data_IF_810301074110
#
_entry.id   IF_810301074110
#
_cell.length_a   1.000
_cell.length_b   1.000
_cell.length_c   1.000
_cell.angle_alpha   90.00
_cell.angle_beta   90.00
_cell.angle_gamma   90.00
#
_symmetry.space_group_name_H-M   'P 1'
#
loop_
_entity.id
_entity.type
_entity.pdbx_description
1 polymer ?
#
# COMPACT_ATOMS: atom_id res chain seq x y z
N UNK A 1 19.08 32.45 4.60
CA UNK A 1 19.55 31.04 4.50
C UNK A 1 17.98 30.02 4.17
N UNK A 2 17.49 30.10 2.59
CA UNK A 2 17.10 28.96 2.20
C UNK A 2 16.79 27.53 3.19
N UNK A 3 16.01 27.16 4.00
CA UNK A 3 15.49 26.22 4.37
C UNK A 3 15.90 25.22 3.45
N UNK A 4 16.80 24.46 3.40
CA UNK A 4 16.58 23.01 2.53
C UNK A 4 15.17 22.10 3.00
N UNK A 5 14.96 21.96 1.68
CA UNK A 5 13.59 20.61 1.79
C UNK A 5 14.57 19.25 2.54
N UNK A 6 14.00 18.85 3.46
CA UNK A 6 14.16 17.57 3.92
C UNK A 6 13.86 16.56 2.71
N UNK A 7 15.03 15.94 2.69
CA UNK A 7 14.98 14.58 1.63
C UNK A 7 14.75 13.37 2.30
N UNK A 8 13.82 12.48 2.24
CA UNK A 8 12.96 11.05 2.70
C UNK A 8 12.70 10.49 1.50
N UNK A 9 13.57 9.10 1.37
CA UNK A 9 13.88 8.06 0.93
C UNK A 9 12.94 6.77 1.00
N UNK A 10 12.38 6.58 0.48
CA UNK A 10 10.90 5.69 0.66
C UNK A 10 11.32 4.02 0.05
N UNK A 11 11.71 3.07 0.73
CA UNK A 11 12.33 1.67 0.07
C UNK A 11 10.56 0.44 0.56
N UNK A 12 10.71 0.46 -0.90
CA UNK A 12 9.58 -0.35 -0.95
C UNK A 12 9.54 -1.01 -2.70
N UNK A 13 8.45 -2.08 -2.54
CA UNK A 13 8.74 -3.26 -3.55
C UNK A 13 7.20 -3.20 -3.95
N UNK A 14 6.94 -3.69 -4.99
CA UNK A 14 5.41 -4.22 -5.90
C UNK A 14 5.55 -5.18 -7.06
N UNK A 15 5.12 -6.17 -6.59
CA UNK A 15 5.19 -7.10 -8.01
C UNK A 15 3.96 -8.34 -8.31
N UNK A 16 4.12 -9.00 -8.66
CA UNK A 16 2.99 -9.84 -9.20
C UNK A 16 2.25 -10.94 -7.79
N UNK A 17 3.49 -11.18 -6.69
CA UNK A 17 3.66 -11.91 -5.79
C UNK A 17 3.00 -11.10 -4.16
N UNK A 18 3.63 -10.12 -3.94
CA UNK A 18 3.28 -8.75 -2.98
C UNK A 18 2.53 -8.33 -3.50
N UNK A 19 1.46 -8.36 -5.07
CA UNK A 19 1.08 -7.11 -4.99
C UNK A 19 1.33 -5.59 -5.21
N UNK A 20 0.47 -4.68 -5.01
CA UNK A 20 0.76 -3.40 -5.22
C UNK A 20 0.54 -2.09 -3.86
N UNK A 21 0.21 -3.00 -2.95
CA UNK A 21 -0.54 -2.23 -1.54
C UNK A 21 0.90 -1.77 -1.12
N UNK A 22 1.82 -2.04 -1.02
CA UNK A 22 3.18 -1.21 -0.15
C UNK A 22 3.31 0.29 -1.46
N UNK A 23 3.42 0.23 -2.69
CA UNK A 23 3.70 1.07 -3.76
C UNK A 23 3.05 2.23 -3.27
N UNK A 24 1.41 1.31 -3.12
CA UNK A 24 -0.21 2.51 -3.03
C UNK A 24 -0.11 3.56 -2.04
N UNK A 25 0.40 2.74 -0.75
CA UNK A 25 0.22 3.26 0.31
C UNK A 25 1.74 4.30 0.32
N UNK A 26 3.08 3.96 0.22
CA UNK A 26 4.06 4.40 0.07
C UNK A 26 3.87 5.78 -1.06
N UNK A 27 3.33 5.61 -2.18
CA UNK A 27 2.96 6.96 -2.62
C UNK A 27 2.29 7.94 -2.46
N UNK A 28 0.91 7.53 -1.67
CA UNK A 28 0.41 8.23 -0.40
C UNK A 28 0.83 9.07 0.72
N UNK A 29 1.63 8.47 0.95
CA UNK A 29 2.59 9.43 1.82
C UNK A 29 3.49 9.91 1.41
N UNK A 30 4.18 9.67 0.33
CA UNK A 30 5.06 10.43 -0.58
C UNK A 30 4.51 11.81 -1.01
N UNK A 31 3.34 11.71 -1.18
CA UNK A 31 2.20 12.76 -2.18
C UNK A 31 2.17 13.61 -0.50
N UNK A 32 1.71 13.25 0.75
CA UNK A 32 1.53 13.85 1.86
C UNK A 32 3.04 14.74 2.17
N UNK A 33 3.96 14.41 2.32
CA UNK A 33 5.29 14.73 2.53
C UNK A 33 5.85 15.76 1.28
N UNK A 34 5.33 15.49 0.47
CA UNK A 34 5.89 16.67 -0.47
C UNK A 34 4.81 18.08 -0.44
N UNK A 35 3.30 17.58 -0.04
CA UNK A 35 2.61 19.02 -0.21
C UNK A 35 3.11 19.87 1.26
N UNK A 36 3.73 19.24 2.38
CA UNK A 36 4.55 19.60 3.24
C UNK A 36 5.76 20.04 3.06
N UNK A 37 6.26 20.12 1.92
CA UNK A 37 7.95 21.04 1.45
C UNK A 37 9.09 19.70 1.66
N UNK A 38 8.64 18.56 1.68
CA UNK A 38 9.62 17.55 1.72
C UNK A 38 10.15 16.98 0.12
N UNK A 39 11.34 16.95 -0.35
CA UNK A 39 11.79 16.09 -1.29
C UNK A 39 12.12 14.71 -1.18
N UNK A 40 11.16 13.41 -2.17
CA UNK A 40 10.62 12.54 -1.65
C UNK A 40 11.16 11.56 -2.86
N UNK A 41 11.84 10.84 -2.70
CA UNK A 41 12.54 9.69 -3.72
C UNK A 41 12.14 8.31 -3.30
N UNK A 42 12.25 7.24 -4.22
CA UNK A 42 11.58 5.92 -4.06
C UNK A 42 12.81 5.04 -4.45
N UNK A 43 13.45 3.94 -3.50
CA UNK A 43 14.08 3.15 -3.75
C UNK A 43 13.43 1.38 -3.72
N UNK A 44 13.72 1.33 -4.92
CA UNK A 44 12.80 0.06 -5.40
C UNK A 44 14.31 -1.07 -5.50
N UNK A 45 13.99 -2.68 -4.96
CA UNK A 45 14.66 -3.78 -5.98
C UNK A 45 14.90 -3.98 -7.37
N UNK A 46 13.98 -3.42 -8.10
CA UNK A 46 14.12 -3.82 -10.00
C UNK A 46 13.08 -3.27 -10.69
N UNK A 47 13.48 -3.00 -11.53
CA UNK A 47 12.80 -2.28 -13.12
C UNK A 47 11.15 -2.79 -13.41
N UNK A 48 10.51 -3.86 -12.32
CA UNK A 48 9.10 -4.13 -12.60
C UNK A 48 8.54 -3.50 -11.34
N UNK A 49 9.29 -3.58 -9.94
CA UNK A 49 8.46 -2.37 -9.10
C UNK A 49 8.86 -1.31 -9.34
N UNK A 50 9.63 -0.73 -9.83
CA UNK A 50 9.87 0.61 -10.75
C UNK A 50 8.67 1.25 -11.90
N UNK A 51 8.75 0.21 -12.17
CA UNK A 51 7.40 0.45 -13.87
C UNK A 51 6.10 0.17 -13.01
N UNK A 52 5.99 -0.01 -11.89
CA UNK A 52 4.54 0.07 -11.68
C UNK A 52 4.06 1.01 -10.83
N UNK A 53 5.35 1.46 -10.19
CA UNK A 53 5.24 2.68 -9.36
C UNK A 53 4.89 3.65 -10.59
N UNK A 54 5.85 4.10 -11.69
CA UNK A 54 5.67 5.12 -12.54
C UNK A 54 4.52 4.88 -13.10
N UNK A 55 3.57 3.89 -13.30
CA UNK A 55 2.47 3.57 -14.29
C UNK A 55 1.22 4.40 -13.08
N UNK A 56 1.54 4.90 -11.75
CA UNK A 56 0.81 5.00 -10.74
C UNK A 56 0.90 6.45 -10.48
N UNK A 57 1.94 6.97 -11.05
CA UNK A 57 2.18 8.56 -11.11
C UNK A 57 1.11 9.11 -11.93
N UNK A 58 0.78 10.56 -11.58
CA UNK A 58 -0.03 11.67 -12.55
C UNK A 58 0.84 11.89 -13.46
N UNK A 59 0.03 12.27 -14.61
CA UNK A 59 0.61 13.31 -15.81
C UNK A 59 1.67 14.41 -15.44
N UNK A 60 0.88 15.06 -14.09
CA UNK A 60 1.95 16.27 -13.81
C UNK A 60 2.71 15.78 -13.06
N UNK A 61 2.75 14.74 -11.83
CA UNK A 61 4.00 14.23 -11.00
C UNK A 61 5.43 13.46 -12.27
N UNK A 62 4.46 13.23 -13.44
CA UNK A 62 5.40 12.89 -14.30
C UNK A 62 6.97 13.90 -15.23
N UNK A 63 5.58 14.35 -15.35
CA UNK A 63 6.57 16.19 -15.70
C UNK A 63 7.20 16.69 -15.12
N UNK A 64 6.85 17.28 -13.87
CA UNK A 64 7.77 17.73 -12.74
C UNK A 64 8.73 16.83 -12.11
N UNK A 65 9.37 15.53 -12.50
CA UNK A 65 10.06 14.58 -12.08
C UNK A 65 9.81 14.23 -10.49
N UNK A 66 8.44 14.51 -10.00
CA UNK A 66 7.99 14.31 -8.34
C UNK A 66 8.93 13.44 -7.67
N UNK A 67 8.67 12.55 -7.99
CA UNK A 67 9.13 11.21 -6.92
C UNK A 67 10.18 10.61 -8.35
N UNK A 68 11.95 10.71 -7.96
CA UNK A 68 12.71 10.07 -8.58
C UNK A 68 12.60 9.03 -8.05
N UNK A 69 12.90 7.30 -8.64
CA UNK A 69 12.99 6.19 -8.69
C UNK A 69 14.33 5.97 -8.50
N UNK A 70 14.80 5.20 -7.71
CA UNK A 70 16.06 4.56 -7.82
C UNK A 70 16.77 3.01 -7.45
N UNK A 71 16.69 2.22 -8.92
CA UNK A 71 17.00 0.92 -9.00
C UNK A 71 17.64 0.35 -8.17
N UNK A 72 17.29 -0.27 -7.05
CA UNK A 72 19.10 -1.47 -6.15
C UNK A 72 19.33 -2.13 -6.93
N UNK A 73 19.06 -3.04 -7.83
CA UNK A 73 19.25 -4.00 -8.50
C UNK A 73 19.39 -5.17 -7.45
N UNK A 74 18.72 -5.35 -6.88
CA UNK A 74 18.83 -6.10 -5.46
C UNK A 74 17.69 -7.15 -5.79
N UNK A 75 17.67 -8.12 -4.06
CA UNK A 75 16.41 -9.24 -4.73
C UNK A 75 15.68 -8.41 -3.30
N UNK A 76 14.04 -8.06 -3.30
CA UNK A 76 12.95 -7.44 -2.49
C UNK A 76 13.35 -9.02 -1.32
N UNK A 77 13.25 -9.76 -1.26
CA UNK A 77 13.28 -11.15 -0.63
C UNK A 77 14.42 -10.79 0.74
N UNK A 78 15.47 -10.09 -0.07
CA UNK A 78 16.63 -10.39 1.07
C UNK A 78 17.18 -8.67 1.15
N UNK A 79 16.64 -7.96 1.93
CA UNK A 79 16.47 -6.71 2.08
C UNK A 79 18.24 -6.91 2.92
N UNK A 80 18.73 -7.80 3.72
CA UNK A 80 20.33 -7.52 4.26
C UNK A 80 21.13 -7.63 3.43
N UNK A 81 20.92 -8.33 2.19
CA UNK A 81 21.60 -8.35 0.87
C UNK A 81 22.31 -6.65 0.38
N UNK A 82 21.31 -5.39 0.50
CA UNK A 82 21.28 -4.33 0.18
C UNK A 82 22.18 -2.95 0.90
N UNK A 83 22.11 -3.88 2.24
CA UNK A 83 22.97 -3.22 3.36
C UNK A 83 24.06 -1.79 3.39
N UNK A 84 25.30 -2.70 2.12
CA UNK A 84 26.35 -2.09 1.68
C UNK A 84 25.81 -0.83 0.43
N UNK A 85 25.04 -1.15 -0.30
CA UNK A 85 24.37 -0.29 -1.20
C UNK A 85 23.04 0.95 -0.44
N UNK A 86 22.43 0.62 0.65
CA UNK A 86 21.84 1.37 1.12
C UNK A 86 22.86 2.71 2.20
N UNK A 87 23.94 1.77 2.88
CA UNK A 87 24.60 2.32 3.71
C UNK A 87 25.34 4.17 2.33
N UNK A 88 25.46 3.40 1.36
CA UNK A 88 26.53 4.06 0.46
C UNK A 88 25.51 5.19 0.04
N UNK A 89 23.81 4.96 -0.16
CA UNK A 89 23.21 6.13 -0.28
C UNK A 89 22.95 7.04 0.28
N UNK A 90 22.62 6.66 1.44
CA UNK A 90 21.91 7.49 2.53
C UNK A 90 23.46 8.31 3.32
N UNK A 91 24.84 7.56 3.36
CA UNK A 91 25.97 8.77 3.33
C UNK A 91 26.14 9.66 2.59
N UNK A 92 26.04 9.12 1.15
CA UNK A 92 26.19 10.46 0.32
C UNK A 92 25.54 11.30 0.14
N UNK A 93 24.11 11.46 1.01
CA UNK A 93 23.10 12.52 0.68
C UNK A 93 22.56 12.67 1.99
N UNK A 94 21.92 13.84 2.36
CA UNK A 94 21.95 14.40 3.88
C UNK A 94 20.54 14.07 3.86
N UNK A 95 19.95 13.15 4.15
CA UNK A 95 19.17 12.10 4.33
C UNK A 95 18.41 12.46 5.53
N UNK A 96 17.15 13.16 5.84
CA UNK A 96 16.27 13.43 6.76
C UNK A 96 15.74 12.16 7.36
N UNK A 97 15.40 11.22 6.29
CA UNK A 97 14.71 10.36 7.08
C UNK A 97 14.14 9.06 5.81
N UNK A 98 14.49 7.71 6.28
CA UNK A 98 14.17 6.35 5.56
C UNK A 98 13.15 5.99 5.96
N UNK A 99 11.80 5.79 4.88
CA UNK A 99 11.07 5.26 5.01
C UNK A 99 11.40 3.77 4.74
N UNK A 100 10.77 2.96 5.45
CA UNK A 100 11.01 1.37 4.75
C UNK A 100 9.52 0.82 4.95
N UNK A 101 9.22 0.15 3.64
CA UNK A 101 8.07 -0.71 3.80
C UNK A 101 8.26 -2.22 2.52
N UNK A 102 8.18 -2.96 3.63
CA UNK A 102 8.71 -4.16 3.40
C UNK A 102 8.52 -5.64 4.45
N UNK A 103 8.17 -6.24 4.20
CA UNK A 103 7.29 -7.76 4.66
C UNK A 103 9.08 -8.10 5.01
N UNK A 104 10.04 -8.43 4.38
CA UNK A 104 11.07 -8.37 4.16
C UNK A 104 12.54 -8.09 5.04
N UNK A 105 11.90 -6.78 5.90
CA UNK A 105 12.55 -6.27 6.58
C UNK A 105 13.02 -6.77 7.65
N UNK A 106 14.85 -6.87 8.58
CA UNK A 106 15.06 -7.59 9.28
C UNK A 106 15.30 -6.31 10.99
N UNK A 107 15.22 -7.11 11.39
CA UNK A 107 15.77 -6.35 12.64
C UNK A 107 16.90 -5.43 12.33
N UNK A 108 18.00 -6.27 12.32
CA UNK A 108 19.93 -6.15 11.85
C UNK A 108 19.14 -4.62 10.54
N UNK A 109 18.76 -5.18 9.65
CA UNK A 109 18.73 -4.05 8.89
C UNK A 109 18.04 -2.75 9.10
N UNK A 110 17.09 -2.62 9.87
CA UNK A 110 16.94 -1.49 10.50
C UNK A 110 17.28 -0.96 11.68
N UNK A 111 18.48 -1.79 11.79
CA UNK A 111 19.09 -1.07 13.54
C UNK A 111 20.64 -0.75 12.35
N UNK A 112 20.87 -0.90 11.38
CA UNK A 112 22.47 -0.88 10.59
C UNK A 112 21.96 0.61 10.37
N UNK A 113 20.97 0.85 9.49
CA UNK A 113 20.34 1.92 8.44
C UNK A 113 20.25 2.84 9.88
N UNK A 114 19.34 2.84 10.74
CA UNK A 114 18.98 3.77 11.76
C UNK A 114 20.48 4.19 12.73
N UNK A 115 21.46 3.96 12.43
CA UNK A 115 23.00 4.59 12.63
C UNK A 115 23.46 5.47 11.64
N UNK A 116 23.01 5.95 10.34
CA UNK A 116 23.28 6.57 9.73
C UNK A 116 22.17 7.99 9.43
N UNK A 117 21.04 7.42 9.70
CA UNK A 117 19.70 8.40 9.23
C UNK A 117 18.72 8.00 10.02
N UNK A 118 17.54 8.63 10.14
CA UNK A 118 16.59 8.19 10.95
C UNK A 118 15.71 7.28 9.93
N UNK A 119 15.49 6.41 10.69
CA UNK A 119 14.51 4.70 10.24
C UNK A 119 13.02 5.17 10.47
N UNK A 120 12.06 5.07 9.54
CA UNK A 120 10.77 5.07 10.20
C UNK A 120 10.38 3.47 9.19
N UNK A 121 9.24 2.66 10.15
CA UNK A 121 9.14 1.36 9.34
C UNK A 121 7.53 1.13 9.77
N UNK A 122 6.64 0.62 8.01
CA UNK A 122 5.79 0.52 8.47
C UNK A 122 5.88 -0.81 8.26
N UNK A 123 5.11 -1.20 9.86
CA UNK A 123 4.30 -2.44 10.23
C UNK A 123 3.01 -3.00 10.48
N UNK A 124 3.11 -4.21 9.13
CA UNK A 124 1.54 -4.39 9.74
C UNK A 124 1.51 -5.92 9.90
N UNK A 125 2.80 -6.59 10.70
CA UNK A 125 2.87 -7.42 11.37
C UNK A 125 2.89 -8.30 12.50
N UNK A 126 3.70 -7.12 12.99
CA UNK A 126 4.38 -7.35 14.24
C UNK A 126 5.08 -9.01 14.43
N UNK A 127 6.05 -9.08 13.60
CA UNK A 127 6.63 -9.84 13.10
C UNK A 127 8.02 -9.95 14.55
N UNK A 128 8.45 -8.51 14.58
CA UNK A 128 9.69 -8.43 15.15
C UNK A 128 9.51 -7.37 16.11
N UNK A 129 10.20 -6.61 17.19
CA UNK A 129 10.24 -5.50 18.11
C UNK A 129 11.63 -4.52 17.33
N UNK A 130 10.55 -3.55 16.36
CA UNK A 130 11.41 -2.94 15.47
C UNK A 130 12.30 -1.85 16.00
N UNK A 131 13.62 -1.99 15.79
CA UNK A 131 14.47 -0.84 16.31
C UNK A 131 14.82 -0.17 15.03
N UNK A 132 13.49 0.98 15.37
CA UNK A 132 13.32 2.35 14.43
C UNK A 132 13.01 3.41 15.10
N UNK A 133 13.57 4.66 14.49
CA UNK A 133 13.03 5.83 15.21
C UNK A 133 11.60 6.58 15.15
N UNK A 134 10.73 5.53 13.99
CA UNK A 134 9.47 5.81 13.89
C UNK A 134 9.32 4.16 13.69
N UNK A 135 8.14 3.61 14.39
CA UNK A 135 7.15 2.10 14.48
C UNK A 135 5.70 3.23 13.65
N UNK A 136 5.22 3.14 12.23
CA UNK A 136 3.82 2.84 12.38
C UNK A 136 2.76 1.46 12.50
N UNK A 137 1.94 1.62 13.05
CA UNK A 137 1.18 0.49 12.60
C UNK A 137 -0.10 0.81 12.99
N UNK A 138 -0.70 0.82 11.76
CA UNK A 138 -2.04 1.57 11.23
C UNK A 138 -2.89 0.41 11.58
N UNK A 139 -2.69 -1.22 11.88
CA UNK A 139 -4.12 -1.58 12.44
C UNK A 139 -4.87 -1.30 13.45
N UNK A 140 -6.07 -2.42 13.93
CA UNK A 140 -7.28 -1.62 14.25
C UNK A 140 -6.28 -2.36 15.98
N UNK A 141 -5.83 -3.66 16.04
CA UNK A 141 -5.56 -4.06 17.31
C UNK A 141 -4.21 -4.77 17.72
N UNK A 142 -3.53 -3.03 17.77
CA UNK A 142 -1.77 -2.86 18.17
C UNK A 142 -1.69 -3.02 19.14
N UNK A 143 -0.64 -4.50 19.65
CA UNK A 143 -0.07 -3.59 21.48
C UNK A 143 1.13 -2.99 21.28
N UNK A 144 0.91 -1.77 21.74
CA UNK A 144 2.18 -0.87 21.66
C UNK A 144 3.18 -1.15 22.36
N UNK A 145 2.60 -1.80 23.77
CA UNK A 145 3.88 -2.25 24.50
C UNK A 145 4.84 -3.25 23.72
N UNK A 146 4.28 -4.13 22.71
CA UNK A 146 5.18 -4.94 21.48
C UNK A 146 6.46 -4.04 21.12
N UNK A 147 6.45 -2.88 20.93
CA UNK A 147 7.96 -1.79 20.37
C UNK A 147 8.74 -1.36 21.40
N UNK A 148 9.34 -2.23 22.13
CA UNK A 148 10.48 -1.84 22.85
C UNK A 148 11.71 -0.80 22.35
N UNK A 149 12.22 -1.51 21.27
CA UNK A 149 13.15 -0.31 20.64
C UNK A 149 13.16 0.25 20.06
N UNK A 150 11.49 0.80 19.41
CA UNK A 150 11.64 1.98 18.80
C UNK A 150 11.59 3.32 19.72
N UNK A 151 11.91 4.60 19.14
CA UNK A 151 12.29 5.55 19.48
C UNK A 151 10.79 6.41 19.75
N UNK A 152 10.01 6.23 19.10
CA UNK A 152 8.52 6.43 18.70
C UNK A 152 7.58 5.64 18.19
N UNK A 153 6.65 5.40 18.36
CA UNK A 153 5.14 4.15 17.89
C UNK A 153 3.65 5.74 17.53
N UNK A 154 3.39 5.42 16.33
CA UNK A 154 2.46 5.94 16.12
C UNK A 154 1.19 4.32 15.85
N UNK A 155 0.09 4.57 16.37
CA UNK A 155 -0.63 2.72 16.02
C UNK A 155 -2.06 3.39 16.12
N UNK A 156 -2.91 2.13 15.70
CA UNK A 156 -4.06 2.18 15.16
C UNK A 156 -5.04 3.20 13.54
N UNK A 157 -6.04 2.91 13.76
CA UNK A 157 -6.81 3.54 11.67
C UNK A 157 -6.24 5.06 12.00
N UNK A 158 -6.29 6.16 12.50
CA UNK A 158 -6.04 7.22 12.50
C UNK A 158 -4.35 7.18 11.37
N UNK A 159 -3.52 6.69 11.79
CA UNK A 159 -2.32 6.63 11.13
C UNK A 159 -2.41 5.96 9.53
N UNK A 160 -3.50 5.69 9.09
CA UNK A 160 -3.71 4.79 7.70
C UNK A 160 -3.44 6.01 7.14
N UNK A 161 -2.19 5.10 5.36
CA UNK A 161 -2.09 6.19 4.96
C UNK A 161 -2.92 5.96 3.55
N UNK A 162 -4.12 6.43 3.68
CA UNK A 162 -5.07 6.76 2.96
C UNK A 162 -4.85 7.33 1.22
N UNK A 163 -5.36 7.06 0.77
CA UNK A 163 -5.31 7.76 -0.52
C UNK A 163 -6.28 9.22 -0.24
N UNK A 164 -5.72 9.73 -1.35
CA UNK A 164 -6.41 11.67 -0.98
C UNK A 164 -8.23 11.34 -1.49
N UNK A 165 -8.24 10.45 -2.65
CA UNK A 165 -9.74 10.78 -3.03
C UNK A 165 -10.48 10.35 -2.42
N UNK A 166 -10.32 9.58 -0.88
CA UNK A 166 -11.05 9.00 0.23
C UNK A 166 -10.80 9.65 1.55
N UNK A 167 -10.48 10.76 1.12
CA UNK A 167 -10.66 12.38 2.37
C UNK A 167 -11.90 12.88 1.78
N UNK A 168 -12.39 13.17 3.33
CA UNK A 168 -14.02 13.93 3.40
C UNK A 168 -15.01 13.67 2.22
N UNK A 169 -15.13 12.37 2.10
CA UNK A 169 -16.40 11.34 1.67
C UNK A 169 -17.69 11.65 2.28
N UNK A 170 -18.39 11.68 2.07
CA UNK A 170 -20.01 11.57 2.64
C UNK A 170 -20.14 9.98 3.40
N UNK A 171 -20.58 10.22 4.37
CA UNK A 171 -20.82 8.57 5.05
C UNK A 171 -22.37 8.97 4.78
N UNK A 172 -23.16 7.79 3.88
CA UNK A 172 -24.66 7.56 4.31
C UNK A 172 -24.98 5.93 4.71
N UNK A 173 -25.53 6.23 5.22
CA UNK A 173 -26.85 4.89 6.01
C UNK A 173 -28.15 4.59 5.21
N UNK A 174 -27.77 2.98 4.91
CA UNK A 174 -29.11 2.55 3.85
C UNK A 174 -29.48 2.30 5.06
N UNK A 175 -31.03 1.97 4.58
CA UNK A 175 -31.79 1.63 5.49
C UNK A 175 -32.32 -0.15 5.13
N UNK A 176 -31.81 -0.29 4.21
CA UNK A 176 -32.09 -1.60 3.58
C UNK A 176 -30.75 -1.82 2.28
N UNK A 177 -30.10 -2.84 3.28
CA UNK A 177 -29.03 -3.28 2.04
C UNK A 177 -29.42 -3.89 0.42
N UNK A 178 -29.26 -3.12 -0.67
CA UNK A 178 -29.20 -2.96 -2.34
C UNK A 178 -28.51 -3.85 -3.13
N UNK A 179 -27.11 -3.10 -2.30
CA UNK A 179 -25.74 -3.61 -3.07
C UNK A 179 -25.17 -3.96 -1.93
N UNK A 180 -24.13 -4.71 -2.41
CA UNK A 180 -22.90 -5.36 -1.80
C UNK A 180 -21.42 -5.66 -2.44
N UNK A 181 -19.92 -4.55 -2.17
CA UNK A 181 -19.06 -4.55 -2.39
C UNK A 181 -18.19 -5.61 -2.05
N UNK A 182 -17.60 -6.42 -3.01
CA UNK A 182 -16.79 -7.03 -2.96
C UNK A 182 -15.15 -6.34 -3.31
N UNK A 183 -14.46 -6.42 -2.17
CA UNK A 183 -12.89 -6.48 -3.09
C UNK A 183 -11.99 -7.38 -1.90
N UNK A 184 -11.61 -8.74 -2.68
CA UNK A 184 -10.16 -9.42 -1.76
C UNK A 184 -9.15 -8.98 -2.52
N UNK A 185 -8.67 -7.61 -2.49
CA UNK A 185 -7.56 -7.40 -2.86
C UNK A 185 -7.08 -6.73 -4.27
N UNK A 186 -5.70 -7.36 -4.45
CA UNK A 186 -5.48 -7.50 -6.30
C UNK A 186 -5.24 -8.64 -7.01
N UNK A 187 -5.09 -9.61 -6.18
CA UNK A 187 -4.56 -10.74 -7.05
C UNK A 187 -6.14 -11.65 -6.47
N UNK A 188 -6.18 -11.99 -4.95
CA UNK A 188 -7.15 -13.54 -4.54
C UNK A 188 -6.57 -14.26 -4.87
N UNK A 189 -5.20 -14.46 -4.56
CA UNK A 189 -4.88 -16.35 -5.07
C UNK A 189 -6.01 -17.23 -4.76
N UNK A 190 -6.89 -17.25 -3.30
CA UNK A 190 -7.36 -18.08 -2.93
C UNK A 190 -9.19 -18.35 -3.77
N UNK A 191 -8.83 -17.27 -4.42
CA UNK A 191 -10.88 -17.29 -5.01
C UNK A 191 -11.66 -17.32 -3.85
N UNK A 192 -11.50 -16.05 -2.86
CA UNK A 192 -12.20 -15.83 -1.84
C UNK A 192 -13.48 -15.54 -2.43
N UNK A 193 -13.19 -14.38 -3.16
CA UNK A 193 -14.72 -13.61 -4.00
C UNK A 193 -15.69 -14.52 -4.55
N UNK A 194 -14.77 -15.68 -5.57
CA UNK A 194 -15.84 -17.07 -5.97
C UNK A 194 -16.66 -17.32 -4.64
N UNK A 195 -15.71 -18.07 -3.84
CA UNK A 195 -16.14 -18.44 -3.00
C UNK A 195 -17.63 -17.65 -1.91
N UNK A 196 -17.42 -16.71 -1.72
CA UNK A 196 -18.35 -15.75 -1.15
C UNK A 196 -19.34 -15.87 -2.07
N UNK A 197 -19.54 -15.48 -3.17
CA UNK A 197 -20.26 -15.54 -4.23
C UNK A 197 -20.89 -16.31 -4.16
N UNK A 198 -20.65 -17.51 -4.40
CA UNK A 198 -21.32 -18.86 -4.18
C UNK A 198 -22.42 -19.29 -3.59
N UNK A 199 -21.79 -18.81 -2.31
CA UNK A 199 -22.52 -18.80 -0.84
C UNK A 199 -24.02 -17.74 -0.89
N UNK A 200 -23.48 -16.58 -0.91
CA UNK A 200 -24.05 -15.20 -1.16
C UNK A 200 -25.40 -15.85 -2.34
N UNK A 201 -25.11 -15.90 -3.22
CA UNK A 201 -26.21 -16.24 -4.46
C UNK A 201 -26.89 -17.51 -4.62
N UNK A 202 -26.23 -18.14 -3.39
CA UNK A 202 -27.25 -19.79 -3.35
C UNK A 202 -28.43 -19.92 -1.72
N UNK A 203 -28.25 -17.84 -1.12
CA UNK A 203 -29.07 -18.35 0.13
C UNK A 203 -29.77 -17.02 -0.56
N UNK A 204 -31.52 -17.15 -0.31
CA UNK A 204 -32.61 -16.59 -0.11
C UNK A 204 -32.67 -15.44 0.67
N UNK A 205 -31.76 -15.28 1.58
CA UNK A 205 -31.84 -13.77 2.35
C UNK A 205 -30.97 -12.67 1.43
N UNK A 206 -30.28 -13.08 0.36
CA UNK A 206 -29.73 -11.79 -0.66
C UNK A 206 -30.30 -11.98 -2.37
N UNK A 207 -31.60 -12.45 -2.13
CA UNK A 207 -32.02 -12.90 -3.74
C UNK A 207 -32.45 -11.07 -4.29
N UNK A 208 -32.54 -10.50 -3.57
CA UNK A 208 -32.80 -9.02 -4.01
C UNK A 208 -31.50 -7.94 -3.71
N UNK A 209 -30.27 -8.65 -3.79
CA UNK A 209 -29.19 -7.81 -3.28
C UNK A 209 -28.29 -7.71 -4.68
N UNK A 210 -27.59 -6.88 -5.17
CA UNK A 210 -26.69 -6.75 -6.00
C UNK A 210 -25.24 -7.17 -5.43
N UNK A 211 -24.29 -8.25 -6.03
CA UNK A 211 -22.89 -8.45 -5.51
C UNK A 211 -21.66 -7.63 -6.56
N UNK A 212 -21.08 -6.61 -6.21
CA UNK A 212 -20.68 -5.34 -7.10
C UNK A 212 -18.93 -6.71 -6.50
N UNK A 213 -18.38 -6.84 -7.76
CA UNK A 213 -16.93 -7.32 -7.29
C UNK A 213 -15.35 -6.26 -7.98
N UNK A 214 -14.77 -6.23 -7.30
CA UNK A 214 -13.69 -5.88 -7.72
C UNK A 214 -12.76 -6.40 -8.65
N UNK A 215 -12.65 -6.53 -9.63
CA UNK A 215 -11.60 -7.33 -10.70
C UNK A 215 -10.63 -6.53 -11.37
N UNK A 216 -9.57 -6.22 -10.14
CA UNK A 216 -8.23 -5.81 -10.95
C UNK A 216 -7.84 -5.89 -11.64
N UNK A 217 -6.52 -5.67 -12.77
CA UNK A 217 -5.92 -6.18 -13.78
C UNK A 217 -5.23 -7.35 -13.41
N UNK A 218 -4.65 -7.29 -12.37
CA UNK A 218 -3.94 -8.58 -11.40
C UNK A 218 -5.03 -9.69 -10.75
N UNK A 219 -6.00 -9.44 -10.72
CA UNK A 219 -7.09 -10.53 -10.22
C UNK A 219 -7.08 -12.16 -11.14
N UNK A 220 -6.55 -13.28 -10.33
CA UNK A 220 -6.28 -14.16 -10.97
C UNK A 220 -7.36 -14.76 -11.61
N UNK A 221 -8.67 -14.72 -10.63
CA UNK A 221 -9.68 -15.43 -11.06
C UNK A 221 -10.67 -14.44 -12.08
N UNK A 222 -10.09 -13.97 -12.67
CA UNK A 222 -11.14 -12.55 -13.68
C UNK A 222 -11.83 -13.60 -14.62
N UNK A 223 -11.70 -15.26 -15.30
CA UNK A 223 -11.80 -15.80 -16.02
C UNK A 223 -13.74 -16.53 -15.55
N UNK A 224 -13.17 -16.83 -14.65
CA UNK A 224 -13.97 -17.54 -13.32
C UNK A 224 -15.53 -16.66 -12.91
N UNK A 225 -15.22 -15.63 -12.48
CA UNK A 225 -15.77 -14.91 -12.00
C UNK A 225 -16.88 -13.94 -12.84
N UNK A 226 -16.81 -13.82 -14.24
CA UNK A 226 -17.14 -13.64 -15.37
C UNK A 226 -18.29 -14.64 -16.03
N UNK A 227 -17.29 -15.84 -15.66
CA UNK A 227 -18.69 -16.76 -16.11
C UNK A 227 -19.91 -16.97 -15.09
N UNK A 228 -19.68 -16.85 -14.12
CA UNK A 228 -20.73 -16.43 -12.56
C UNK A 228 -21.64 -15.28 -13.06
N UNK A 229 -20.73 -13.73 -13.24
CA UNK A 229 -21.65 -12.79 -13.56
C UNK A 229 -22.59 -13.15 -14.81
N UNK A 230 -22.26 -13.88 -16.04
CA UNK A 230 -22.84 -14.31 -16.83
C UNK A 230 -24.41 -15.40 -16.41
N UNK A 231 -23.86 -16.38 -15.51
CA UNK A 231 -25.41 -16.94 -15.03
C UNK A 231 -26.04 -16.40 -13.86
N UNK A 232 -25.65 -15.28 -12.61
CA UNK A 232 -26.42 -14.39 -12.39
C UNK A 232 -26.42 -13.03 -12.41
N UNK A 233 -27.24 -12.59 -12.64
CA UNK A 233 -27.41 -11.24 -13.58
C UNK A 233 -27.05 -9.83 -12.08
N UNK A 234 -27.11 -10.51 -10.96
CA UNK A 234 -26.89 -9.86 -9.55
C UNK A 234 -25.58 -9.51 -9.95
N UNK A 235 -24.56 -10.08 -10.11
CA UNK A 235 -23.54 -10.41 -10.40
C UNK A 235 -22.21 -9.13 -11.13
N UNK A 236 -21.78 -8.10 -10.69
CA UNK A 236 -21.63 -7.01 -11.55
C UNK A 236 -19.97 -6.36 -11.06
N UNK A 237 -19.26 -7.16 -12.31
CA UNK A 237 -17.62 -7.04 -12.11
C UNK A 237 -17.20 -5.33 -12.15
N UNK A 238 -16.55 -5.20 -11.58
CA UNK A 238 -15.81 -3.73 -12.13
C UNK A 238 -14.16 -3.91 -11.93
N UNK A 239 -13.63 -3.95 -13.39
CA UNK A 239 -12.53 -4.31 -13.47
C UNK A 239 -11.56 -2.93 -13.66
N UNK A 240 -12.05 -1.72 -14.12
CA UNK A 240 -10.95 -1.11 -14.89
C UNK A 240 -11.83 0.53 -14.01
N UNK A 241 -11.24 0.44 -12.14
CA UNK A 241 -11.58 1.83 -11.25
C UNK A 241 -10.33 2.51 -11.23
N UNK A 242 -10.66 3.67 -12.25
CA UNK A 242 -9.79 5.42 -11.60
C UNK A 242 -10.44 5.70 -10.35
N UNK A 243 -11.50 5.89 -10.00
CA UNK A 243 -11.93 6.78 -8.83
C UNK A 243 -12.76 5.65 -7.91
N UNK A 244 -11.85 5.09 -6.84
CA UNK A 244 -12.49 4.02 -5.95
C UNK A 244 -13.43 4.77 -4.79
N UNK A 245 -13.22 5.60 -4.77
CA UNK A 245 -13.98 6.11 -3.34
C UNK A 245 -15.23 6.61 -3.95
N UNK A 246 -15.23 7.16 -5.43
CA UNK A 246 -16.61 7.31 -5.99
C UNK A 246 -17.29 6.18 -6.18
N UNK A 247 -16.90 5.16 -6.44
CA UNK A 247 -17.37 3.44 -6.74
C UNK A 247 -18.12 3.63 -5.36
N UNK A 248 -17.12 3.17 -3.78
CA UNK A 248 -16.83 2.90 -2.71
C UNK A 248 -18.61 4.04 -2.43
N UNK A 249 -18.86 5.06 -2.71
CA UNK A 249 -19.86 5.94 -2.62
C UNK A 249 -21.14 5.68 -3.15
N UNK A 250 -21.12 4.58 -4.45
CA UNK A 250 -22.41 4.21 -4.46
C UNK A 250 -23.46 3.16 -3.93
N UNK A 251 -22.54 2.57 -3.00
CA UNK A 251 -23.43 1.04 -2.01
C UNK A 251 -23.68 1.45 -0.18
#
# INVERSE_FOLDING_TARGET
VMASHPLVYIRTDGNETIATGHLMRCLSIARALKKRGAAVAFLVSDDTSASILQKMYSPDEIADHSFPILELRTDYRSLDREIQTMQGILSSHNVACLLVDSYFATPEYLDILRQICKVAYLDDLQAFDCPASLVINYDFCVDESFYTKADCVLTGCAYTPLREQFADQPYHLWEQVKDLFLSTGGTDPFYIAGGMLKRLCASDDWKDVSFHVLTGPMHVHRAELAVMAKEDSRIVLHEQVSHMAALMSTF
#
